data_IF_144314513365
#
_entry.id   IF_144314513365
#
_cell.length_a   1.000
_cell.length_b   1.000
_cell.length_c   1.000
_cell.angle_alpha   90.00
_cell.angle_beta   90.00
_cell.angle_gamma   90.00
#
_symmetry.space_group_name_H-M   'P 1'
#
loop_
_entity.id
_entity.type
_entity.pdbx_description
1 polymer ?
#
# COMPACT_ATOMS: atom_id res chain seq x y z
N UNK A 1 -11.72 -4.43 19.19
CA UNK A 1 -11.50 -5.35 18.06
C UNK A 1 -10.13 -5.77 17.64
N UNK A 2 -9.47 -6.99 18.02
CA UNK A 2 -8.57 -7.56 17.97
C UNK A 2 -7.63 -7.07 16.42
N UNK A 3 -6.45 -6.11 16.39
CA UNK A 3 -6.10 -5.73 15.27
C UNK A 3 -5.46 -7.54 14.94
N UNK A 4 -5.40 -7.19 13.21
CA UNK A 4 -4.72 -8.54 13.12
C UNK A 4 -3.18 -8.63 12.57
N UNK A 5 -3.03 -9.57 13.53
CA UNK A 5 -0.85 -9.54 13.40
C UNK A 5 -0.78 -10.26 12.09
N UNK A 6 -1.41 -10.83 11.29
CA UNK A 6 -1.38 -11.18 10.01
C UNK A 6 -0.56 -9.98 8.50
N UNK A 7 -2.08 -9.25 9.00
CA UNK A 7 -1.80 -8.06 8.18
C UNK A 7 -0.77 -6.87 8.45
N UNK A 8 -0.80 -6.77 9.94
CA UNK A 8 0.39 -6.14 10.47
C UNK A 8 1.67 -6.74 10.17
N UNK A 9 2.02 -8.02 9.74
CA UNK A 9 3.40 -8.15 9.56
C UNK A 9 3.53 -8.05 7.68
N UNK A 10 2.56 -8.27 6.89
CA UNK A 10 2.43 -8.37 5.75
C UNK A 10 2.73 -6.85 5.27
N UNK A 11 1.99 -5.85 6.07
CA UNK A 11 2.20 -4.06 5.63
C UNK A 11 3.82 -3.67 6.14
N UNK A 12 4.34 -3.57 7.47
CA UNK A 12 5.74 -3.88 7.50
C UNK A 12 7.04 -4.55 6.86
N UNK A 13 6.60 -5.44 6.28
CA UNK A 13 7.34 -5.98 4.82
C UNK A 13 7.21 -5.33 3.65
N UNK A 14 6.21 -4.85 3.07
CA UNK A 14 6.08 -4.01 2.03
C UNK A 14 6.73 -2.80 2.75
N UNK A 15 6.31 -1.70 3.70
CA UNK A 15 6.85 -0.91 4.18
C UNK A 15 8.77 -0.98 4.17
N UNK A 16 8.93 -2.18 4.70
CA UNK A 16 10.74 -2.02 4.81
C UNK A 16 10.64 -2.05 3.22
N UNK A 17 10.55 -2.63 2.30
CA UNK A 17 10.73 -3.32 1.60
C UNK A 17 10.87 -1.81 0.03
N UNK A 18 9.83 -1.02 0.42
CA UNK A 18 9.12 -0.34 -0.97
C UNK A 18 10.29 1.24 -0.52
N UNK A 19 10.16 1.18 0.58
CA UNK A 19 11.28 2.08 1.22
C UNK A 19 13.06 2.13 1.21
N UNK A 20 13.31 0.94 1.42
CA UNK A 20 14.96 0.38 1.09
C UNK A 20 15.08 0.53 -0.56
N UNK A 21 13.87 -0.14 -1.02
CA UNK A 21 14.13 0.10 -2.62
C UNK A 21 15.22 1.06 -3.35
N UNK A 22 15.80 1.05 -4.01
CA UNK A 22 17.08 1.97 -5.22
C UNK A 22 16.10 2.54 -5.71
N UNK A 23 16.31 3.58 -6.32
CA UNK A 23 15.67 4.07 -8.13
C UNK A 23 14.75 5.02 -8.00
N UNK A 24 13.99 5.10 -8.71
CA UNK A 24 12.74 6.27 -8.94
C UNK A 24 11.19 5.25 -8.21
N UNK A 25 10.48 6.05 -7.85
CA UNK A 25 9.21 5.53 -6.95
C UNK A 25 8.73 4.71 -8.30
N UNK A 26 8.60 4.34 -9.57
CA UNK A 26 7.88 3.01 -10.24
C UNK A 26 8.97 2.42 -10.44
N UNK A 27 10.03 2.31 -10.11
CA UNK A 27 11.30 0.83 -10.41
C UNK A 27 11.17 0.77 -8.71
N UNK A 28 10.90 1.26 -7.84
CA UNK A 28 10.67 0.94 -6.39
C UNK A 28 8.81 0.27 -6.44
N UNK A 29 8.37 0.17 -6.73
CA UNK A 29 6.56 -0.11 -6.99
C UNK A 29 7.09 -1.62 -7.74
N UNK A 30 7.29 -1.92 -9.11
CA UNK A 30 7.55 -2.65 -9.66
C UNK A 30 8.53 -3.84 -8.76
N UNK A 31 8.99 -3.77 -8.16
CA UNK A 31 10.21 -4.46 -7.43
C UNK A 31 9.47 -5.34 -6.02
N UNK A 32 7.91 -4.48 -5.99
CA UNK A 32 7.96 -4.98 -4.63
C UNK A 32 6.59 -5.63 -5.36
N UNK A 33 5.58 -5.38 -6.03
CA UNK A 33 4.71 -6.16 -6.55
C UNK A 33 3.90 -7.48 -5.63
N UNK A 34 5.13 -8.35 -5.59
CA UNK A 34 4.92 -9.59 -4.19
C UNK A 34 4.74 -8.73 -3.22
N UNK A 35 5.15 -8.02 -2.87
CA UNK A 35 5.00 -7.31 -0.93
C UNK A 35 3.65 -6.49 -1.54
N UNK A 36 2.76 -5.86 -2.41
CA UNK A 36 1.61 -5.30 -2.72
C UNK A 36 0.69 -6.48 -2.09
N UNK A 37 0.72 -7.72 -3.04
CA UNK A 37 0.03 -8.91 -3.16
C UNK A 37 -0.26 -9.06 -2.15
N UNK A 38 0.86 -9.45 -1.27
CA UNK A 38 0.97 -9.76 -0.08
C UNK A 38 -0.30 -8.81 0.84
N UNK A 39 0.41 -8.00 0.71
CA UNK A 39 -0.39 -6.71 1.77
C UNK A 39 -1.98 -6.82 1.98
N UNK A 40 -2.27 -6.87 0.04
CA UNK A 40 -3.62 -6.82 -0.07
C UNK A 40 -4.36 -8.01 0.34
N UNK A 41 -3.90 -9.20 -0.09
CA UNK A 41 -4.94 -10.24 0.19
C UNK A 41 -4.73 -10.29 2.28
N UNK A 42 -3.71 -9.81 2.62
CA UNK A 42 -3.93 -9.89 4.19
C UNK A 42 -4.82 -9.13 5.07
N UNK A 43 -4.66 -7.40 4.24
CA UNK A 43 -6.37 -6.68 4.29
C UNK A 43 -7.10 -7.26 4.36
N UNK A 44 -7.71 -8.15 3.46
CA UNK A 44 -9.01 -8.86 3.96
C UNK A 44 -9.43 -9.62 4.81
N UNK A 45 -7.85 -9.83 5.70
CA UNK A 45 -8.38 -10.43 6.82
C UNK A 45 -9.87 -9.86 8.21
N UNK A 46 -9.63 -10.34 8.97
CA UNK A 46 -10.81 -10.15 10.03
C UNK A 46 -9.71 -9.02 10.90
N UNK A 47 -10.39 -8.12 11.83
CA UNK A 47 -9.25 -6.86 12.44
C UNK A 47 -9.15 -5.75 11.98
N UNK A 48 -8.77 -5.84 10.13
CA UNK A 48 -8.48 -4.98 9.60
C UNK A 48 -10.03 -3.93 9.42
N UNK A 49 -9.25 -2.52 9.79
CA UNK A 49 -10.59 -1.75 9.83
C UNK A 49 -11.55 -1.74 8.16
N UNK A 50 -12.78 -1.38 7.78
CA UNK A 50 -13.36 -1.44 6.59
C UNK A 50 -13.01 -0.89 5.62
N UNK A 51 -12.33 0.66 6.94
CA UNK A 51 -12.24 1.90 5.25
C UNK A 51 -10.85 1.61 4.79
N UNK A 52 -9.88 0.97 5.33
CA UNK A 52 -8.63 0.42 4.94
C UNK A 52 -8.96 -0.67 3.80
N UNK A 53 -9.73 -2.15 4.19
CA UNK A 53 -9.81 -2.82 2.95
C UNK A 53 -10.47 -2.21 1.86
N UNK A 54 -11.65 -0.93 2.16
CA UNK A 54 -11.71 0.01 0.71
C UNK A 54 -10.90 0.34 0.38
N UNK A 55 -9.82 1.14 1.01
CA UNK A 55 -8.71 1.65 0.27
C UNK A 55 -7.80 0.87 -0.66
N UNK A 56 -7.58 -0.63 0.34
CA UNK A 56 -6.76 -1.22 -0.65
C UNK A 56 -7.24 -2.11 -1.70
N UNK A 57 -8.90 -2.34 -1.39
CA UNK A 57 -9.21 -2.89 -2.86
C UNK A 57 -8.95 -1.81 -3.57
N UNK A 58 -9.57 -0.46 -3.85
CA UNK A 58 -9.55 0.35 -4.85
C UNK A 58 -8.35 0.33 -5.16
N UNK A 59 -7.30 0.50 -4.26
CA UNK A 59 -5.72 0.90 -4.91
C UNK A 59 -5.37 -0.71 -5.44
N UNK A 60 -5.65 -1.74 -4.80
CA UNK A 60 -4.87 -2.96 -5.58
C UNK A 60 -5.70 -3.15 -7.49
N UNK A 61 -6.98 -2.65 -7.68
CA UNK A 61 -7.60 -2.71 -8.74
C UNK A 61 -7.11 -1.44 -9.68
N UNK A 62 -6.78 -0.43 -8.96
CA UNK A 62 -6.15 1.01 -9.77
C UNK A 62 -4.85 0.46 -9.77
N UNK A 63 -3.99 -0.77 -9.34
CA UNK A 63 -2.75 -1.05 -9.84
C UNK A 63 -2.96 -2.35 -10.55
N UNK A 64 -3.84 -2.80 -10.97
CA UNK A 64 -4.05 -4.06 -12.09
C UNK A 64 -4.83 -4.09 -12.65
N UNK A 65 -5.24 -2.73 -13.45
CA UNK A 65 -6.84 -2.49 -14.04
C UNK A 65 -6.17 -2.65 -15.16
N UNK A 66 -5.17 -3.19 -16.34
CA UNK A 66 -4.38 -3.48 -17.22
C UNK A 66 -4.96 -4.66 -17.23
N UNK A 67 -5.78 -5.21 -18.59
CA UNK A 67 -5.69 -6.90 -19.28
C UNK A 67 -4.25 -6.64 -19.48
N UNK A 68 -3.73 -8.35 -18.51
CA UNK A 68 -2.58 -8.98 -19.41
C UNK A 68 -2.79 -9.22 -21.04
N UNK A 69 -1.49 -8.42 -21.63
CA UNK A 69 -1.26 -8.58 -22.70
C UNK A 69 -0.86 -10.34 -23.18
N UNK A 70 -1.69 -11.02 -24.11
CA UNK A 70 -1.31 -12.55 -24.47
C UNK A 70 -0.56 -11.60 -25.90
N UNK A 71 0.77 -11.86 -25.35
CA UNK A 71 1.15 -12.01 -27.28
C UNK A 71 1.27 -13.19 -27.63
N UNK A 72 0.98 -13.07 -29.28
CA UNK A 72 0.75 -14.40 -30.27
C UNK A 72 1.79 -15.07 -30.24
N UNK A 73 2.65 -15.14 -29.68
CA UNK A 73 4.24 -15.78 -29.68
C UNK A 73 4.54 -16.37 -27.86
N UNK A 74 3.71 -16.81 -27.28
CA UNK A 74 3.99 -17.95 -26.40
C UNK A 74 4.91 -17.07 -25.08
N UNK A 75 5.14 -15.92 -25.28
CA UNK A 75 6.10 -15.47 -23.81
C UNK A 75 4.74 -14.48 -23.08
N UNK A 76 5.11 -14.97 -21.69
CA UNK A 76 4.61 -14.13 -21.10
C UNK A 76 4.71 -12.58 -20.83
N UNK A 77 3.62 -11.86 -21.14
CA UNK A 77 4.11 -10.66 -21.19
C UNK A 77 3.74 -10.14 -19.55
N UNK A 78 4.88 -9.43 -18.69
CA UNK A 78 4.62 -8.91 -17.46
C UNK A 78 2.98 -8.40 -16.92
N UNK A 79 2.91 -8.47 -15.69
CA UNK A 79 1.74 -8.50 -15.03
C UNK A 79 0.61 -7.49 -15.41
N UNK A 80 -0.51 -7.24 -14.57
CA UNK A 80 -1.30 -6.04 -14.47
C UNK A 80 -0.49 -4.87 -13.98
N UNK A 81 0.17 -5.69 -13.10
CA UNK A 81 0.70 -4.59 -12.08
C UNK A 81 1.63 -3.36 -12.73
N UNK A 82 2.86 -4.09 -13.24
CA UNK A 82 3.66 -3.65 -13.82
C UNK A 82 3.49 -2.64 -15.03
N UNK A 83 2.65 -3.08 -16.13
CA UNK A 83 1.96 -2.45 -17.61
C UNK A 83 1.21 -0.82 -16.16
N UNK A 84 0.50 -1.25 -15.35
CA UNK A 84 -0.23 -0.16 -14.92
C UNK A 84 0.92 0.92 -14.41
N UNK A 85 1.92 0.62 -13.68
CA UNK A 85 2.72 1.25 -12.99
C UNK A 85 3.31 2.27 -13.83
N UNK A 86 4.01 1.31 -14.88
CA UNK A 86 4.50 2.19 -16.21
C UNK A 86 3.94 3.44 -16.42
N UNK A 87 2.58 2.94 -17.00
CA UNK A 87 1.82 4.09 -17.19
C UNK A 87 1.22 5.53 -16.04
N UNK A 88 1.41 5.41 -15.09
CA UNK A 88 0.65 6.24 -13.93
C UNK A 88 1.62 7.00 -13.56
N UNK A 89 1.00 8.58 -13.52
CA UNK A 89 2.06 9.54 -12.98
C UNK A 89 2.29 9.45 -11.61
N UNK A 90 3.47 9.88 -11.15
CA UNK A 90 4.77 9.96 -9.86
C UNK A 90 3.48 10.19 -8.92
N UNK A 91 2.55 11.84 -9.27
CA UNK A 91 1.66 12.12 -7.96
C UNK A 91 0.72 10.98 -7.25
N UNK A 92 0.56 10.04 -8.76
CA UNK A 92 -0.52 8.93 -8.12
C UNK A 92 0.06 8.09 -7.62
N UNK A 93 1.15 7.43 -7.75
CA UNK A 93 2.17 6.23 -6.69
C UNK A 93 2.69 7.03 -5.05
N UNK A 94 2.81 8.46 -5.57
CA UNK A 94 3.11 8.90 -3.93
C UNK A 94 1.87 9.26 -3.43
N UNK A 95 0.65 9.14 -3.82
CA UNK A 95 -0.27 8.96 -3.13
C UNK A 95 -0.54 7.49 -2.26
N UNK A 96 -0.38 6.20 -2.86
CA UNK A 96 -0.10 4.96 -2.57
C UNK A 96 1.05 4.60 -1.20
N UNK A 97 2.00 5.39 -1.81
CA UNK A 97 2.96 5.57 -0.88
C UNK A 97 2.58 6.27 0.75
N UNK A 98 2.17 7.24 0.44
CA UNK A 98 1.40 7.93 1.94
C UNK A 98 1.09 7.15 2.38
N UNK A 99 -0.38 6.47 1.70
CA UNK A 99 -1.53 5.43 2.35
C UNK A 99 -0.49 4.27 3.56
N UNK A 100 0.36 3.65 2.75
CA UNK A 100 1.42 2.75 3.54
C UNK A 100 2.04 3.49 4.60
N UNK A 101 2.71 4.44 4.30
CA UNK A 101 3.42 5.59 5.62
C UNK A 101 2.47 5.63 6.56
N UNK A 102 1.01 6.03 6.46
CA UNK A 102 0.18 6.31 7.36
C UNK A 102 -0.80 5.27 8.06
N UNK A 103 -0.30 4.22 7.01
CA UNK A 103 -0.85 2.75 7.99
C UNK A 103 0.15 2.04 8.68
N UNK A 104 1.81 2.64 8.82
CA UNK A 104 2.30 1.74 9.49
C UNK A 104 2.11 2.48 11.08
N UNK A 105 1.81 3.73 10.63
CA UNK A 105 1.95 4.91 11.53
C UNK A 105 0.90 4.49 12.88
N UNK A 106 -0.28 4.19 12.09
CA UNK A 106 -1.48 4.04 12.80
C UNK A 106 -1.37 2.21 13.21
N UNK A 107 -0.51 1.43 13.01
CA UNK A 107 -0.13 -0.11 12.93
C UNK A 107 0.93 0.29 14.57
N UNK A 108 1.66 1.39 14.29
CA UNK A 108 2.85 1.54 15.26
C UNK A 108 2.02 2.01 16.61
N UNK A 109 1.02 2.95 16.60
CA UNK A 109 0.41 4.22 17.53
C UNK A 109 -0.60 3.19 18.78
N UNK A 110 -0.74 2.05 17.78
CA UNK A 110 -1.70 0.74 19.06
C UNK A 110 -0.93 0.53 20.29
N UNK A 111 0.33 0.45 19.53
CA UNK A 111 1.28 -0.04 20.74
C UNK A 111 1.60 1.08 21.67
N UNK A 112 1.32 2.26 21.78
CA UNK A 112 1.51 3.41 22.37
C UNK A 112 0.78 3.99 23.24
N UNK A 113 -0.67 3.63 23.04
CA UNK A 113 -1.86 4.51 23.86
C UNK A 113 -1.98 6.30 24.27
N UNK A 114 -2.23 6.85 22.97
CA UNK A 114 -1.94 8.48 22.92
C UNK A 114 -1.16 8.43 22.17
N UNK A 115 -1.04 9.31 20.87
CA UNK A 115 -1.25 10.99 20.95
C UNK A 115 -2.74 10.58 20.23
N UNK A 116 -4.24 11.79 20.43
CA UNK A 116 -4.51 12.17 19.45
C UNK A 116 -3.83 13.42 19.39
N UNK A 117 -3.74 14.07 18.08
CA UNK A 117 -3.22 15.76 17.42
C UNK A 117 -3.98 16.94 18.50
N UNK A 118 -3.92 17.38 19.79
CA UNK A 118 -4.40 17.85 19.92
C UNK A 118 -4.47 19.20 19.26
N UNK A 119 -5.39 19.45 19.25
CA UNK A 119 -6.11 20.95 18.69
C UNK A 119 -5.41 21.75 19.40
N UNK A 120 -4.49 22.31 18.91
CA UNK A 120 -3.67 24.05 18.91
C UNK A 120 -5.24 24.74 18.78
N UNK A 121 -6.16 24.86 20.04
CA UNK A 121 -6.86 26.00 20.22
C UNK A 121 -5.82 27.45 20.84
N UNK A 122 -4.99 27.93 19.89
CA UNK A 122 -4.85 29.21 20.86
C UNK A 122 -5.51 29.95 20.82
N UNK A 123 -5.98 29.80 22.24
CA UNK A 123 -6.89 31.08 23.00
C UNK A 123 -5.46 32.11 23.09
N UNK A 124 -5.10 33.46 22.15
CA UNK A 124 -4.73 34.14 23.26
C UNK A 124 -5.48 34.94 23.74
N UNK A 125 -5.49 35.55 24.31
CA UNK A 125 -5.82 36.28 25.78
C UNK A 125 -5.96 37.70 25.06
#
# INVERSE_FOLDING_TARGET
>A
MKESIYYRGKIFSLFNKIFIETGDARSRFINCEEQFESAYLASLSDGVPKEIKEYWNKMWIELNSKDELLMNHGKFIRSSFYQTIKSKRNKTLEKYLLFILEEVGRLTDIKNGNIGLSETKENID
#
